data_IF_637513949003
#
_entry.id   IF_637513949003
#
_cell.length_a   1.000
_cell.length_b   1.000
_cell.length_c   1.000
_cell.angle_alpha   90.00
_cell.angle_beta   90.00
_cell.angle_gamma   90.00
#
_symmetry.space_group_name_H-M   'P 1'
#
loop_
_entity.id
_entity.type
_entity.pdbx_description
1 polymer ?
#
# COMPACT_ATOMS: atom_id res chain seq x y z
N UNK A 1 62.51 -0.17 -5.06
CA UNK A 1 62.85 0.56 -5.83
C UNK A 1 62.04 0.93 -6.31
N UNK A 2 60.53 0.68 -5.88
CA UNK A 2 59.25 1.29 -6.39
C UNK A 2 58.00 2.49 -6.44
N UNK A 3 59.16 3.42 -5.36
CA UNK A 3 58.89 4.98 -4.87
C UNK A 3 58.62 5.89 -5.66
N UNK A 4 59.88 5.66 -6.34
CA UNK A 4 60.93 6.76 -7.20
C UNK A 4 60.07 6.81 -8.54
N UNK A 5 59.66 5.67 -9.26
CA UNK A 5 59.32 5.05 -10.46
C UNK A 5 57.41 5.25 -10.30
N UNK A 6 57.17 5.73 -9.33
CA UNK A 6 55.57 6.01 -9.06
C UNK A 6 55.33 7.40 -8.56
N UNK A 7 56.63 8.15 -7.98
CA UNK A 7 56.74 9.25 -8.14
C UNK A 7 56.73 10.61 -9.24
N UNK A 8 57.18 9.87 -9.92
CA UNK A 8 57.94 9.97 -11.67
C UNK A 8 56.60 9.72 -12.58
N UNK A 9 55.55 8.63 -12.66
CA UNK A 9 54.69 8.27 -13.29
C UNK A 9 53.33 9.66 -12.37
N UNK A 10 53.74 9.78 -11.23
CA UNK A 10 52.70 10.66 -10.61
C UNK A 10 52.88 12.06 -10.84
N UNK A 11 54.02 12.62 -11.33
CA UNK A 11 54.34 13.91 -12.00
C UNK A 11 54.54 14.03 -13.34
N UNK A 12 54.26 12.96 -14.16
CA UNK A 12 53.79 12.36 -15.83
C UNK A 12 52.56 12.95 -15.71
N UNK A 13 51.59 12.56 -15.01
CA UNK A 13 50.29 12.31 -15.14
C UNK A 13 49.72 13.75 -14.54
N UNK A 14 50.25 14.86 -13.62
CA UNK A 14 50.01 15.88 -12.95
C UNK A 14 50.15 16.68 -14.08
N UNK A 15 51.17 16.81 -15.37
CA UNK A 15 51.68 17.23 -16.03
C UNK A 15 50.60 17.02 -17.26
N UNK A 16 50.07 16.23 -17.63
CA UNK A 16 48.88 16.00 -18.49
C UNK A 16 47.60 16.15 -18.16
N UNK A 17 46.97 17.76 -17.96
CA UNK A 17 45.93 18.02 -17.46
C UNK A 17 44.79 17.85 -18.00
N UNK A 18 45.37 17.58 -19.41
CA UNK A 18 44.00 17.37 -20.04
C UNK A 18 43.66 15.53 -20.09
N UNK A 19 44.42 14.73 -19.77
CA UNK A 19 43.96 13.33 -19.73
C UNK A 19 43.74 12.82 -17.96
N UNK A 20 44.24 13.88 -16.81
CA UNK A 20 43.52 13.65 -15.51
C UNK A 20 42.09 14.44 -15.38
N UNK A 21 41.71 15.44 -16.51
CA UNK A 21 40.28 16.20 -16.50
C UNK A 21 39.83 14.72 -17.09
N UNK A 22 40.59 14.21 -18.05
CA UNK A 22 39.62 12.94 -18.89
C UNK A 22 38.77 11.85 -18.14
N UNK A 23 40.00 11.67 -17.57
CA UNK A 23 40.02 9.88 -16.41
C UNK A 23 39.53 10.29 -15.37
N UNK A 24 38.81 11.23 -14.59
CA UNK A 24 38.44 11.88 -13.10
C UNK A 24 37.25 12.39 -13.42
N UNK A 25 37.39 13.87 -14.55
CA UNK A 25 36.02 14.59 -14.26
C UNK A 25 35.17 13.65 -15.20
N UNK A 26 35.25 13.12 -16.05
CA UNK A 26 33.90 12.57 -17.23
C UNK A 26 33.58 11.47 -16.43
N UNK A 27 33.97 10.78 -15.58
CA UNK A 27 33.47 9.77 -14.60
C UNK A 27 32.14 10.17 -13.82
N UNK A 28 32.76 10.97 -12.77
CA UNK A 28 32.19 12.09 -11.74
C UNK A 28 30.60 13.08 -12.73
N UNK A 29 31.21 13.51 -14.14
CA UNK A 29 30.14 14.37 -14.66
C UNK A 29 29.08 12.65 -15.11
N UNK A 30 29.36 11.88 -15.33
CA UNK A 30 28.85 10.90 -15.69
C UNK A 30 27.70 10.52 -14.65
N UNK A 31 28.28 9.91 -13.67
CA UNK A 31 27.44 9.68 -11.99
C UNK A 31 26.81 10.88 -12.13
N UNK A 32 27.30 12.05 -12.24
CA UNK A 32 25.81 13.53 -12.00
C UNK A 32 25.16 13.29 -12.66
N UNK A 33 24.99 13.34 -14.12
CA UNK A 33 24.28 13.09 -15.04
C UNK A 33 23.23 11.83 -15.00
N UNK A 34 23.44 10.61 -14.56
CA UNK A 34 22.56 9.90 -14.41
C UNK A 34 22.03 9.82 -13.22
N UNK A 35 22.85 10.05 -12.14
CA UNK A 35 21.90 10.32 -10.76
C UNK A 35 21.03 11.72 -10.71
N UNK A 36 21.14 12.08 -11.92
CA UNK A 36 20.31 13.57 -11.93
C UNK A 36 18.92 12.89 -13.14
N UNK A 37 19.16 11.87 -14.16
CA UNK A 37 18.46 11.52 -15.06
C UNK A 37 17.17 10.48 -13.89
N UNK A 38 17.96 10.09 -13.54
CA UNK A 38 17.36 8.82 -12.59
C UNK A 38 16.78 9.39 -11.26
N UNK A 39 17.20 10.53 -10.78
CA UNK A 39 16.47 11.06 -10.01
C UNK A 39 14.81 11.48 -10.39
N UNK A 40 14.76 12.21 -11.56
CA UNK A 40 13.97 12.89 -12.15
C UNK A 40 12.43 11.71 -12.61
N UNK A 41 13.05 10.16 -12.65
CA UNK A 41 12.18 9.00 -12.61
C UNK A 41 11.66 8.29 -11.73
N UNK A 42 12.29 8.98 -10.38
CA UNK A 42 12.29 8.39 -9.26
C UNK A 42 11.02 9.24 -8.58
N UNK A 43 10.21 9.84 -8.89
CA UNK A 43 9.21 10.50 -8.55
C UNK A 43 7.98 10.21 -8.70
N UNK A 44 8.03 9.04 -9.66
CA UNK A 44 6.17 8.76 -10.22
C UNK A 44 5.20 8.88 -9.02
N UNK A 45 5.66 8.79 -7.65
CA UNK A 45 4.47 9.02 -6.56
C UNK A 45 4.30 10.11 -6.28
N UNK A 46 4.56 11.24 -6.39
CA UNK A 46 4.97 12.72 -5.93
C UNK A 46 3.56 13.30 -6.18
N UNK A 47 2.11 12.77 -7.39
CA UNK A 47 0.85 13.27 -7.36
C UNK A 47 -0.23 11.54 -7.59
N UNK A 48 0.40 11.13 -7.18
CA UNK A 48 -0.64 9.93 -7.47
C UNK A 48 -1.72 10.15 -7.18
N UNK A 49 -2.83 10.50 -7.69
CA UNK A 49 -4.05 10.73 -7.16
C UNK A 49 -5.05 9.14 -7.54
N UNK A 50 -5.42 8.94 -6.20
CA UNK A 50 -6.71 7.82 -6.13
C UNK A 50 -7.89 8.29 -5.89
N UNK A 51 -8.68 7.88 -6.32
CA UNK A 51 -10.30 7.46 -6.09
C UNK A 51 -10.42 6.89 -5.12
N UNK A 52 -10.73 6.77 -3.95
CA UNK A 52 -11.36 5.87 -3.11
C UNK A 52 -13.17 6.08 -3.08
N UNK A 53 -14.11 5.19 -4.07
CA UNK A 53 -15.33 5.19 -4.21
C UNK A 53 -16.18 4.01 -3.04
N UNK A 54 -16.79 4.37 -1.99
CA UNK A 54 -17.35 3.44 -1.02
C UNK A 54 -18.67 4.14 -0.28
N UNK A 55 -19.02 3.57 1.02
CA UNK A 55 -20.17 3.77 1.90
C UNK A 55 -19.83 5.24 2.28
N UNK A 56 -20.49 6.12 2.21
CA UNK A 56 -20.39 7.56 3.07
C UNK A 56 -20.17 7.76 4.20
N UNK A 57 -19.32 7.69 4.70
CA UNK A 57 -18.81 8.28 6.24
C UNK A 57 -18.77 6.65 6.68
N UNK A 58 -18.01 5.98 5.90
CA UNK A 58 -17.61 4.22 6.65
C UNK A 58 -16.19 4.83 6.80
N UNK A 59 -16.07 4.56 8.56
CA UNK A 59 -14.76 4.68 9.00
C UNK A 59 -13.64 3.64 8.52
N UNK A 60 -13.82 2.55 7.75
CA UNK A 60 -12.87 1.83 6.89
C UNK A 60 -12.14 2.36 5.89
N UNK A 61 -13.30 3.12 5.62
CA UNK A 61 -12.43 4.28 3.91
C UNK A 61 -11.69 5.36 4.37
N UNK A 62 -12.21 6.09 5.51
CA UNK A 62 -11.97 6.76 5.77
C UNK A 62 -10.17 6.47 7.00
N UNK A 63 -9.98 5.50 7.76
CA UNK A 63 -8.76 5.20 7.80
C UNK A 63 -8.05 4.50 6.88
N UNK A 64 -8.41 3.91 5.56
CA UNK A 64 -7.79 3.32 4.91
C UNK A 64 -7.51 5.01 3.63
N UNK A 65 -8.10 6.09 3.58
CA UNK A 65 -7.43 7.02 3.32
C UNK A 65 -6.04 7.47 3.71
N UNK A 66 -6.61 7.71 5.27
CA UNK A 66 -5.45 8.49 5.94
C UNK A 66 -4.51 7.66 5.98
N UNK A 67 -4.63 6.23 5.62
CA UNK A 67 -3.43 5.78 5.48
C UNK A 67 -2.88 6.01 4.56
N UNK A 68 -3.29 5.75 3.41
CA UNK A 68 -2.43 6.44 1.79
C UNK A 68 -1.82 7.52 1.70
N UNK A 69 -2.71 8.51 2.53
CA UNK A 69 -2.24 9.55 2.30
C UNK A 69 -0.60 10.01 3.23
N UNK A 70 -0.66 9.06 3.89
CA UNK A 70 0.42 8.93 4.84
C UNK A 70 1.70 8.29 4.03
N UNK A 71 1.87 7.48 3.15
CA UNK A 71 2.24 7.24 1.56
C UNK A 71 2.25 8.38 0.62
N UNK A 72 2.19 9.23 0.96
CA UNK A 72 2.34 10.46 0.04
C UNK A 72 1.52 10.44 -1.46
N UNK A 73 0.62 9.32 -1.12
CA UNK A 73 -0.71 9.00 -1.90
C UNK A 73 -2.08 10.24 -1.55
N UNK A 74 -1.94 11.19 -2.64
CA UNK A 74 -3.34 12.36 -2.59
C UNK A 74 -5.02 11.25 -2.52
N UNK A 75 -6.13 11.13 -1.84
CA UNK A 75 -7.07 10.08 -1.65
C UNK A 75 -8.34 11.39 -2.14
N UNK A 76 -9.12 11.01 -2.70
CA UNK A 76 -10.20 11.74 -2.91
C UNK A 76 -11.37 10.85 -2.52
N UNK A 77 -12.37 10.85 -1.50
CA UNK A 77 -13.06 10.30 -1.16
C UNK A 77 -14.39 10.16 -2.02
N UNK A 78 -14.97 9.23 -2.13
CA UNK A 78 -16.69 9.27 -2.75
C UNK A 78 -17.61 8.85 -3.10
N UNK A 79 -18.62 9.03 -2.46
CA UNK A 79 -19.76 7.96 -2.60
C UNK A 79 -20.12 6.79 -3.30
N UNK A 80 -20.57 5.52 -2.83
CA UNK A 80 -21.14 4.28 -3.85
C UNK A 80 -21.52 4.74 -5.57
N UNK A 81 -22.46 5.85 -5.47
CA UNK A 81 -23.26 6.18 -6.16
C UNK A 81 -22.41 7.00 -7.42
N UNK A 82 -21.34 7.46 -6.98
CA UNK A 82 -20.57 8.29 -8.08
C UNK A 82 -19.03 7.64 -8.75
N UNK A 83 -19.25 6.29 -8.36
CA UNK A 83 -18.32 5.11 -9.29
C UNK A 83 -18.16 5.46 -10.56
N UNK A 84 -18.88 5.92 -11.58
CA UNK A 84 -19.28 6.03 -13.08
C UNK A 84 -18.42 7.73 -12.81
N UNK A 85 -18.40 8.66 -12.35
CA UNK A 85 -18.06 9.93 -12.01
C UNK A 85 -16.35 9.65 -11.98
N UNK A 86 -16.29 8.63 -10.78
CA UNK A 86 -14.85 8.20 -11.13
C UNK A 86 -14.00 7.97 -12.02
N UNK A 87 -14.88 6.69 -12.63
CA UNK A 87 -14.28 6.21 -13.54
C UNK A 87 -14.52 6.95 -14.93
N UNK A 88 -14.76 7.91 -15.13
CA UNK A 88 -14.74 9.27 -16.47
C UNK A 88 -13.34 9.69 -15.62
N UNK A 89 -13.88 10.27 -14.59
CA UNK A 89 -12.09 10.99 -14.07
C UNK A 89 -10.67 10.13 -14.30
N UNK A 90 -10.82 8.19 -14.91
CA UNK A 90 -9.76 7.93 -15.28
C UNK A 90 -9.40 8.20 -16.36
N UNK A 91 -10.36 8.29 -17.14
CA UNK A 91 -10.08 8.69 -18.46
C UNK A 91 -9.90 10.12 -18.89
N UNK A 92 -10.25 11.42 -17.78
CA UNK A 92 -9.95 12.32 -17.95
C UNK A 92 -8.32 12.68 -17.49
N UNK A 93 -7.80 12.01 -16.77
CA UNK A 93 -6.50 11.68 -16.33
C UNK A 93 -6.49 12.49 -14.69
N UNK A 94 -7.70 12.67 -14.10
CA UNK A 94 -7.78 13.21 -12.89
C UNK A 94 -7.38 12.72 -11.98
N UNK A 95 -7.56 11.06 -11.94
CA UNK A 95 -7.04 9.79 -11.41
C UNK A 95 -6.20 9.08 -11.80
N UNK A 96 -5.27 8.47 -11.35
CA UNK A 96 -4.57 7.66 -11.84
C UNK A 96 -5.08 5.89 -11.83
N UNK A 97 -5.23 5.68 -10.52
CA UNK A 97 -6.61 4.77 -10.19
C UNK A 97 -7.44 5.20 -9.57
N UNK A 98 -8.89 3.95 -9.28
CA UNK A 98 -10.27 4.10 -8.90
C UNK A 98 -10.34 3.04 -8.27
N UNK A 99 -10.78 3.19 -6.82
CA UNK A 99 -10.28 1.74 -5.71
C UNK A 99 -11.96 1.84 -4.99
N UNK A 100 -13.04 0.69 -5.34
CA UNK A 100 -14.06 0.46 -5.04
C UNK A 100 -14.04 -0.47 -3.98
N UNK A 101 -14.39 0.00 -2.90
CA UNK A 101 -15.12 -0.94 -1.65
C UNK A 101 -16.16 -1.02 -1.62
N UNK A 102 -17.00 -1.96 -2.13
CA UNK A 102 -18.25 -2.82 -1.89
C UNK A 102 -18.55 -2.90 -0.51
N UNK A 103 -17.95 -3.11 0.49
CA UNK A 103 -17.89 -3.59 1.75
C UNK A 103 -18.04 -2.68 2.49
N UNK A 104 -19.34 -2.51 3.54
CA UNK A 104 -19.40 -1.81 4.66
C UNK A 104 -18.70 -2.08 5.82
N UNK A 105 -18.17 -0.91 7.06
CA UNK A 105 -17.71 -1.03 7.70
C UNK A 105 -18.18 -2.08 8.75
N UNK A 106 -19.74 -2.05 9.13
CA UNK A 106 -20.38 -2.77 9.82
C UNK A 106 -21.22 -4.31 9.30
N UNK A 107 -20.25 -4.67 8.30
CA UNK A 107 -20.65 -6.14 7.76
C UNK A 107 -19.10 -6.93 8.63
N UNK A 108 -19.79 -8.12 7.92
CA UNK A 108 -19.23 -9.53 8.95
C UNK A 108 -17.83 -9.71 7.72
N UNK A 109 -16.80 -9.58 8.33
CA UNK A 109 -15.64 -9.97 7.85
C UNK A 109 -14.89 -10.91 6.67
N UNK A 110 -16.22 -12.06 7.24
CA UNK A 110 -16.42 -13.69 6.68
C UNK A 110 -17.04 -13.33 4.74
N UNK A 111 -17.96 -12.37 4.76
CA UNK A 111 -18.49 -12.01 3.94
C UNK A 111 -17.93 -11.40 2.74
N UNK A 112 -17.11 -10.49 3.23
CA UNK A 112 -16.18 -9.15 2.36
C UNK A 112 -16.38 -9.89 1.12
N UNK A 113 -16.14 -8.85 0.00
CA UNK A 113 -16.18 -9.36 -1.61
C UNK A 113 -15.09 -8.55 -1.80
N UNK A 114 -13.67 -8.56 -2.83
CA UNK A 114 -12.27 -8.62 -3.28
C UNK A 114 -12.92 -6.91 -3.48
N UNK A 115 -11.80 -6.12 -2.95
CA UNK A 115 -12.09 -4.37 -3.48
C UNK A 115 -11.48 -4.44 -5.02
N UNK A 116 -12.18 -3.59 -5.67
CA UNK A 116 -12.45 -3.78 -7.40
C UNK A 116 -11.47 -2.39 -7.19
N UNK A 117 -9.96 -2.75 -8.08
CA UNK A 117 -9.16 -1.78 -8.75
C UNK A 117 -9.46 -1.52 -10.31
N UNK A 118 -9.59 -0.33 -10.62
CA UNK A 118 -10.25 0.23 -12.18
C UNK A 118 -8.46 0.98 -12.11
N UNK A 119 -8.13 0.71 -13.27
CA UNK A 119 -7.03 1.70 -13.86
C UNK A 119 -6.60 1.30 -15.43
N UNK A 120 -6.34 2.51 -15.81
CA UNK A 120 -6.28 2.72 -17.63
C UNK A 120 -5.41 1.42 -17.68
N UNK A 121 -5.34 1.20 -19.22
CA UNK A 121 -4.59 0.15 -20.20
C UNK A 121 -3.07 0.34 -20.13
N UNK A 122 -2.51 1.57 -20.15
CA UNK A 122 -1.51 2.10 -19.68
C UNK A 122 -0.82 2.29 -18.75
N UNK A 123 -1.04 1.89 -17.70
CA UNK A 123 -0.76 1.85 -16.21
C UNK A 123 0.31 1.35 -16.20
N UNK A 124 1.53 1.49 -15.39
CA UNK A 124 2.92 1.02 -15.47
C UNK A 124 2.90 -0.24 -14.13
N UNK A 125 2.88 -1.72 -14.63
CA UNK A 125 2.91 -2.57 -14.02
C UNK A 125 3.84 -2.91 -12.54
N UNK A 126 4.62 -1.65 -12.49
CA UNK A 126 5.63 -1.97 -11.11
C UNK A 126 5.09 -1.06 -10.32
N UNK A 127 4.71 0.34 -10.55
CA UNK A 127 3.75 1.03 -10.07
C UNK A 127 2.33 0.50 -9.25
N UNK A 128 1.82 -0.24 -10.35
CA UNK A 128 0.71 -0.97 -10.16
C UNK A 128 1.06 -1.71 -8.82
N UNK A 129 1.91 -2.90 -9.03
CA UNK A 129 2.26 -3.50 -8.28
C UNK A 129 2.85 -3.00 -6.58
N UNK A 130 3.52 -1.79 -6.59
CA UNK A 130 3.24 -1.34 -5.48
C UNK A 130 2.30 -0.56 -4.52
N UNK A 131 1.35 -0.27 -5.60
CA UNK A 131 0.43 0.47 -4.82
C UNK A 131 -0.91 -0.42 -4.47
N UNK A 132 -0.72 -1.71 -5.22
CA UNK A 132 -1.64 -3.27 -4.53
C UNK A 132 -1.05 -3.49 -3.52
N UNK A 133 0.14 -3.76 -3.14
CA UNK A 133 1.13 -4.10 -2.01
C UNK A 133 0.45 -3.51 -0.71
N UNK A 134 0.72 -1.77 -0.88
CA UNK A 134 0.24 -0.93 0.08
C UNK A 134 -1.17 -1.08 0.55
N UNK A 135 -2.16 -1.15 -0.71
CA UNK A 135 -3.52 -1.48 0.01
C UNK A 135 -4.07 -2.50 0.65
N UNK A 136 -3.11 -3.41 0.25
CA UNK A 136 -3.90 -5.28 0.49
C UNK A 136 -3.37 -4.95 1.92
N UNK A 137 -2.36 -4.50 2.28
CA UNK A 137 -1.47 -4.50 3.55
C UNK A 137 -2.50 -3.36 4.05
N UNK A 138 -2.77 -2.37 4.33
CA UNK A 138 -3.95 -1.11 4.87
C UNK A 138 -5.04 -1.87 4.70
N UNK A 139 -5.89 -2.32 3.59
CA UNK A 139 -6.85 -2.52 4.06
C UNK A 139 -7.37 -3.79 4.95
N UNK A 140 -6.23 -4.63 4.96
CA UNK A 140 -6.24 -5.76 5.64
C UNK A 140 -6.22 -5.87 6.97
N UNK A 141 -4.99 -4.51 7.47
CA UNK A 141 -4.94 -4.30 8.81
C UNK A 141 -6.12 -3.49 9.33
N UNK A 142 -6.77 -2.72 9.05
CA UNK A 142 -7.89 -1.23 8.91
C UNK A 142 -9.14 -2.25 8.88
N UNK A 143 -9.07 -3.37 8.52
CA UNK A 143 -10.56 -4.29 8.38
C UNK A 143 -10.68 -5.24 9.69
N UNK A 144 -9.37 -5.55 10.07
CA UNK A 144 -9.06 -6.91 10.77
C UNK A 144 -9.18 -5.91 12.47
N UNK A 145 -8.36 -4.51 12.37
CA UNK A 145 -8.59 -3.46 13.71
C UNK A 145 -9.81 -3.51 13.89
N UNK A 146 -10.76 -3.17 12.76
CA UNK A 146 -12.25 -2.92 13.05
C UNK A 146 -13.30 -4.18 13.61
N UNK A 147 -12.80 -5.25 13.09
CA UNK A 147 -13.37 -6.62 13.59
C UNK A 147 -12.96 -6.87 14.73
N UNK A 148 -12.10 -6.68 15.39
CA UNK A 148 -11.46 -6.90 16.63
C UNK A 148 -12.32 -5.62 17.67
N UNK A 149 -12.33 -4.52 17.22
CA UNK A 149 -12.57 -3.52 18.32
C UNK A 149 -14.19 -3.80 18.22
N UNK A 150 -15.12 -4.04 17.08
CA UNK A 150 -16.51 -4.58 17.18
C UNK A 150 -16.66 -5.85 18.37
N UNK A 151 -15.54 -6.55 18.00
CA UNK A 151 -16.17 -8.04 18.97
C UNK A 151 -14.77 -7.92 19.84
N UNK A 152 -15.22 -6.91 21.05
CA UNK A 152 -14.58 -7.14 22.60
C UNK A 152 -14.54 -8.15 22.88
N UNK A 153 -13.56 -8.99 23.22
CA UNK A 153 -13.82 -9.88 23.83
C UNK A 153 -14.51 -10.07 25.52
N UNK A 154 -15.19 -10.87 25.47
CA UNK A 154 -16.27 -10.61 26.59
C UNK A 154 -15.08 -11.14 28.01
N UNK A 155 -14.48 -10.46 28.52
CA UNK A 155 -13.43 -10.84 29.46
C UNK A 155 -14.16 -10.76 30.95
N UNK A 156 -14.78 -11.71 30.46
CA UNK A 156 -15.37 -12.48 32.13
C UNK A 156 -14.47 -12.76 33.64
N UNK A 157 -14.28 -11.89 34.56
CA UNK A 157 -13.96 -12.04 35.75
C UNK A 157 -14.30 -13.74 36.11
N UNK A 158 -13.40 -15.00 35.82
CA UNK A 158 -14.27 -16.22 36.07
C UNK A 158 -13.55 -16.62 37.79
N UNK A 159 -13.71 -15.54 38.48
CA UNK A 159 -12.62 -15.83 39.60
C UNK A 159 -13.89 -15.53 40.66
N UNK A 160 -15.09 -15.45 40.33
CA UNK A 160 -16.61 -15.45 41.50
C UNK A 160 -17.40 -16.54 40.98
N UNK A 161 -17.37 -16.76 40.12
CA UNK A 161 -18.64 -17.59 39.57
C UNK A 161 -18.50 -19.47 39.63
N UNK A 162 -19.85 -19.80 39.98
CA UNK A 162 -19.95 -21.67 40.50
C UNK A 162 -19.24 -22.05 39.00
N UNK A 163 -18.55 -23.58 40.03
CA UNK A 163 -17.91 -24.29 38.79
C UNK A 163 -18.42 -25.04 37.51
N UNK A 164 -19.55 -25.04 37.52
CA UNK A 164 -20.86 -25.61 36.57
C UNK A 164 -20.60 -24.40 35.65
N UNK A 165 -20.77 -23.55 36.26
CA UNK A 165 -21.44 -22.02 35.26
C UNK A 165 -19.79 -21.74 34.11
N UNK A 166 -18.62 -21.59 35.17
CA UNK A 166 -17.80 -21.38 34.68
C UNK A 166 -17.24 -22.42 33.32
N UNK A 167 -17.80 -23.70 33.17
CA UNK A 167 -17.51 -24.96 32.56
C UNK A 167 -18.25 -24.63 31.15
N UNK A 168 -19.21 -24.00 31.50
CA UNK A 168 -20.13 -23.53 30.24
C UNK A 168 -19.99 -22.13 29.75
N UNK A 169 -19.26 -20.83 30.32
CA UNK A 169 -19.05 -19.94 29.89
C UNK A 169 -17.76 -20.13 29.36
N UNK A 170 -16.88 -21.30 29.66
CA UNK A 170 -15.46 -21.58 28.75
C UNK A 170 -15.75 -22.43 27.60
N UNK A 171 -16.53 -23.06 27.76
CA UNK A 171 -17.41 -23.92 26.51
C UNK A 171 -17.84 -22.63 25.11
N UNK A 172 -18.50 -21.63 25.58
CA UNK A 172 -18.94 -20.69 24.63
C UNK A 172 -17.97 -20.03 24.40
N UNK A 173 -17.17 -19.40 25.14
CA UNK A 173 -15.91 -18.93 24.47
C UNK A 173 -14.89 -19.64 23.80
N UNK A 174 -14.79 -20.71 23.74
CA UNK A 174 -13.56 -21.50 22.97
C UNK A 174 -15.10 -21.69 21.75
N UNK A 175 -15.63 -21.66 21.57
CA UNK A 175 -16.69 -21.80 20.52
C UNK A 175 -16.97 -20.66 19.58
N UNK A 176 -16.73 -19.51 20.41
CA UNK A 176 -16.80 -18.14 19.81
C UNK A 176 -15.28 -17.66 19.10
N UNK A 177 -14.57 -17.86 19.99
CA UNK A 177 -13.12 -17.93 19.25
C UNK A 177 -12.65 -18.59 17.94
N UNK A 178 -13.50 -19.99 17.99
CA UNK A 178 -13.27 -20.85 17.08
C UNK A 178 -13.72 -20.21 15.83
N UNK A 179 -14.77 -19.57 15.86
CA UNK A 179 -15.93 -19.20 15.25
C UNK A 179 -15.25 -17.79 14.10
N UNK A 180 -14.45 -16.93 15.24
CA UNK A 180 -13.73 -15.82 15.16
C UNK A 180 -12.34 -16.01 14.36
N UNK A 181 -11.75 -17.23 14.34
CA UNK A 181 -10.27 -17.71 14.27
C UNK A 181 -10.75 -18.39 12.76
N UNK A 182 -11.68 -18.89 12.88
CA UNK A 182 -12.46 -19.02 11.03
C UNK A 182 -12.88 -18.05 10.53
N UNK A 183 -13.75 -17.00 10.79
CA UNK A 183 -13.52 -15.83 9.87
C UNK A 183 -12.39 -15.67 9.45
N UNK A 184 -11.99 -14.93 10.45
CA UNK A 184 -10.03 -14.22 10.23
C UNK A 184 -9.18 -14.95 9.20
N UNK A 185 -9.48 -16.31 9.09
CA UNK A 185 -8.75 -17.63 8.23
C UNK A 185 -9.29 -17.18 7.01
N UNK A 186 -10.81 -16.93 6.87
CA UNK A 186 -11.33 -16.95 5.46
C UNK A 186 -11.30 -15.62 4.89
N UNK A 187 -11.36 -15.04 5.73
CA UNK A 187 -11.04 -13.60 4.96
C UNK A 187 -9.78 -13.40 4.75
N UNK A 188 -8.49 -14.50 5.49
CA UNK A 188 -7.02 -13.75 5.08
C UNK A 188 -6.60 -14.93 3.52
N UNK A 189 -7.52 -15.75 3.27
CA UNK A 189 -7.75 -16.50 2.16
C UNK A 189 -7.81 -16.42 0.80
N UNK A 190 -8.81 -14.97 1.08
CA UNK A 190 -9.89 -14.79 -0.35
C UNK A 190 -8.88 -13.89 -1.05
N UNK A 191 -9.03 -13.83 -2.23
CA UNK A 191 -8.52 -12.97 -2.81
C UNK A 191 -8.86 -11.00 -2.69
N UNK A 192 -8.00 -10.14 -2.08
CA UNK A 192 -8.50 -9.25 -1.37
C UNK A 192 -8.60 -8.47 -2.53
N UNK A 193 -7.86 -8.21 -3.92
CA UNK A 193 -7.95 -7.55 -5.14
C UNK A 193 -8.63 -7.97 -6.49
N UNK A 194 -9.21 -7.01 -6.72
CA UNK A 194 -9.94 -7.36 -8.17
C UNK A 194 -9.26 -6.24 -9.38
N UNK A 195 -9.06 -6.29 -10.51
CA UNK A 195 -8.20 -5.43 -11.52
C UNK A 195 -9.40 -5.53 -12.35
N UNK A 196 -9.49 -4.31 -13.02
CA UNK A 196 -10.91 -3.87 -13.83
C UNK A 196 -9.78 -3.04 -14.63
N UNK A 197 -9.75 -3.77 -16.28
CA UNK A 197 -8.84 -2.36 -17.03
C UNK A 197 -9.56 -1.90 -17.51
N UNK A 198 -10.07 -0.38 -18.10
CA UNK A 198 -10.97 0.18 -18.68
C UNK A 198 -10.48 0.30 -19.88
N UNK A 199 -11.55 -0.43 -21.40
CA UNK A 199 -11.24 -0.10 -22.50
C UNK A 199 -11.16 1.62 -22.66
N UNK A 200 -10.25 2.30 -23.67
CA UNK A 200 -10.41 3.63 -24.23
C UNK A 200 -11.70 3.80 -25.08
#
# INVERSE_FOLDING_TARGET
MTTSSLLKELKLLCRDLHGLAVLFVMPIAFMLIMSLALSRDQDPHTDSRIALVGAANDSINTALAAALEKEQIHVTLMSSEKLTDAQNGLHDKRFQLVLHNPNPASGKIADDKALQIYVPPDTEPSWLAAVKGVLQQHYTQTRLDAYFDSNDGITIDNKKLPRSIRKDIQKKVDEKNDEQFAAVRSFLDKKMLEEHYLSA
#
